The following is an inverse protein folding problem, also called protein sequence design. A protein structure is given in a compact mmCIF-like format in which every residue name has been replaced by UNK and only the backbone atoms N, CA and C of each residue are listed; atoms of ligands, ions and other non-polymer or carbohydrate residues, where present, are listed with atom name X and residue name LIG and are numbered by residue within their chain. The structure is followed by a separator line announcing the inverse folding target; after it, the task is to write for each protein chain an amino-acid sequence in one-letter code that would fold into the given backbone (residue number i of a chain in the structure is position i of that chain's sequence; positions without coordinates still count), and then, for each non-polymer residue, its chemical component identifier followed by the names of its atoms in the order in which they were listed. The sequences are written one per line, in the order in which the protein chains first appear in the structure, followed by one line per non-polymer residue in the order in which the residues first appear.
data_IF_730076032916
#
_entry.id   IF_730076032916
#
_cell.length_a   1.000
_cell.length_b   1.000
_cell.length_c   1.000
_cell.angle_alpha   90.00
_cell.angle_beta   90.00
_cell.angle_gamma   90.00
#
_symmetry.space_group_name_H-M   'P 1'
#
loop_
_entity.id
_entity.type
_entity.pdbx_description
1 polymer ?
#
# COMPACT_ATOMS: atom_id res chain seq x y z
N UNK A 1 69.68 -56.99 -6.12
CA UNK A 1 68.46 -56.65 -7.23
C UNK A 1 67.04 -56.95 -6.26
N UNK A 2 66.38 -57.84 -5.96
CA UNK A 2 65.38 -57.70 -4.92
C UNK A 2 64.96 -56.88 -4.00
N UNK A 3 65.95 -57.01 -3.01
CA UNK A 3 65.84 -56.20 -1.68
C UNK A 3 65.76 -54.69 -2.64
N UNK A 4 66.72 -54.24 -3.41
CA UNK A 4 66.29 -52.61 -3.71
C UNK A 4 65.12 -52.52 -4.18
N UNK A 5 64.81 -53.36 -5.59
CA UNK A 5 63.20 -52.95 -5.90
C UNK A 5 62.40 -53.27 -4.82
N UNK A 6 62.11 -54.02 -3.74
CA UNK A 6 61.43 -53.74 -3.00
C UNK A 6 61.27 -52.21 -1.50
N UNK A 7 62.65 -52.13 -1.90
CA UNK A 7 62.85 -50.54 -0.68
C UNK A 7 62.09 -49.51 -1.78
N UNK A 8 61.96 -49.76 -3.50
CA UNK A 8 62.06 -48.34 -4.15
C UNK A 8 60.66 -48.22 -4.42
N UNK A 9 60.00 -49.57 -4.47
CA UNK A 9 58.56 -49.80 -4.12
C UNK A 9 57.80 -49.01 -3.00
N UNK A 10 58.25 -49.74 -1.65
CA UNK A 10 58.45 -49.15 -0.51
C UNK A 10 58.23 -47.69 -0.65
N UNK A 11 59.36 -47.01 -0.61
CA UNK A 11 59.45 -45.44 -0.91
C UNK A 11 58.36 -45.04 -1.74
N UNK A 12 57.95 -45.67 -3.07
CA UNK A 12 57.15 -44.80 -3.62
C UNK A 12 55.91 -44.78 -2.89
N UNK A 13 55.54 -45.94 -2.48
CA UNK A 13 54.46 -46.05 -1.63
C UNK A 13 54.04 -45.13 -0.46
N UNK A 14 55.47 -44.58 0.09
CA UNK A 14 55.09 -43.87 1.41
C UNK A 14 54.71 -42.53 1.12
N UNK A 15 55.17 -41.96 -0.47
CA UNK A 15 55.36 -40.99 -0.70
C UNK A 15 53.90 -40.64 -1.54
N UNK A 16 53.13 -41.63 -1.96
CA UNK A 16 51.45 -41.40 -2.16
C UNK A 16 50.72 -41.19 -0.97
N UNK A 17 51.23 -42.08 0.43
CA UNK A 17 50.54 -41.97 1.37
C UNK A 17 50.61 -40.53 1.76
N UNK A 18 51.67 -39.76 2.08
CA UNK A 18 51.88 -38.51 2.26
C UNK A 18 50.83 -37.46 1.19
N UNK A 19 50.98 -37.74 0.08
CA UNK A 19 50.27 -36.83 -0.91
C UNK A 19 48.87 -36.91 -1.11
N UNK A 20 48.30 -38.04 -0.29
CA UNK A 20 46.66 -38.73 0.01
C UNK A 20 46.77 -37.65 1.31
N UNK A 21 47.17 -37.97 2.27
CA UNK A 21 47.23 -36.87 3.47
C UNK A 21 47.33 -35.06 3.26
N UNK A 22 48.14 -34.89 2.37
CA UNK A 22 47.71 -33.48 1.61
C UNK A 22 47.03 -33.54 1.15
N UNK A 23 46.09 -34.55 0.18
CA UNK A 23 45.00 -33.90 -0.23
C UNK A 23 43.53 -34.10 0.50
N UNK A 24 43.73 -34.66 1.55
CA UNK A 24 43.00 -34.92 2.44
C UNK A 24 43.04 -33.29 3.23
N UNK A 25 44.06 -33.05 3.80
CA UNK A 25 44.11 -30.97 4.53
C UNK A 25 43.80 -30.77 3.67
N UNK A 26 44.00 -30.46 2.23
CA UNK A 26 43.23 -29.63 1.60
C UNK A 26 41.78 -29.99 0.98
N UNK A 27 40.87 -30.69 1.75
CA UNK A 27 39.97 -31.40 1.57
C UNK A 27 39.25 -32.11 0.14
N UNK A 28 40.33 -32.75 -0.11
CA UNK A 28 39.60 -32.99 -1.60
C UNK A 28 40.09 -34.21 -1.78
N UNK A 29 38.91 -35.02 -1.69
CA UNK A 29 38.66 -36.48 -1.26
C UNK A 29 38.88 -36.78 -2.69
N UNK A 30 38.13 -36.43 -3.60
CA UNK A 30 38.03 -36.84 -5.11
C UNK A 30 40.11 -37.36 -5.73
N UNK A 31 40.71 -36.47 -5.51
CA UNK A 31 41.88 -36.89 -5.70
C UNK A 31 42.66 -37.66 -4.97
N UNK A 32 42.58 -37.83 -3.55
CA UNK A 32 42.74 -38.07 -2.32
C UNK A 32 42.73 -40.53 -2.65
N UNK A 33 41.13 -40.32 -3.14
CA UNK A 33 40.99 -41.56 -3.70
C UNK A 33 41.41 -42.20 -4.80
N UNK A 34 41.67 -41.42 -5.54
CA UNK A 34 42.90 -41.80 -6.80
C UNK A 34 44.00 -42.10 -6.57
N UNK A 35 44.53 -41.35 -5.52
CA UNK A 35 46.01 -41.62 -5.11
C UNK A 35 45.80 -42.78 -4.45
N UNK A 36 44.99 -42.84 -3.50
CA UNK A 36 44.73 -45.12 -3.00
C UNK A 36 44.44 -45.66 -3.36
N UNK A 37 44.09 -45.30 -4.65
CA UNK A 37 43.85 -46.72 -5.27
C UNK A 37 45.13 -47.33 -6.07
N UNK A 38 46.43 -46.04 -6.18
CA UNK A 38 47.83 -46.50 -6.97
C UNK A 38 48.77 -46.96 -5.85
N UNK A 39 48.00 -46.92 -4.99
CA UNK A 39 49.34 -47.49 -3.87
C UNK A 39 49.14 -49.19 -3.46
N UNK A 40 49.90 -49.88 -3.69
CA UNK A 40 50.09 -51.25 -4.18
C UNK A 40 50.12 -52.19 -2.98
N UNK A 41 50.92 -51.62 -1.89
CA UNK A 41 51.43 -52.10 -0.14
C UNK A 41 49.78 -51.77 0.23
N UNK A 42 48.92 -52.48 0.53
CA UNK A 42 47.73 -52.33 1.02
C UNK A 42 47.65 -52.99 2.48
N UNK A 43 49.16 -53.82 2.53
CA UNK A 43 48.88 -54.32 3.77
C UNK A 43 49.47 -53.66 4.75
N UNK A 44 50.37 -52.33 4.51
CA UNK A 44 51.51 -51.40 5.39
C UNK A 44 50.05 -51.26 6.34
N UNK A 45 51.01 -50.96 7.85
CA UNK A 45 49.93 -49.83 8.69
C UNK A 45 49.62 -48.68 8.26
N UNK A 46 50.67 -47.92 8.00
CA UNK A 46 50.51 -46.59 7.60
C UNK A 46 49.34 -46.47 6.47
N UNK A 47 49.18 -47.12 5.87
CA UNK A 47 48.01 -47.52 4.32
C UNK A 47 46.94 -47.31 5.10
N UNK A 48 46.64 -48.40 6.19
CA UNK A 48 45.25 -48.75 6.13
C UNK A 48 45.02 -47.96 7.63
N UNK A 49 46.07 -46.94 7.83
CA UNK A 49 45.70 -45.72 8.61
C UNK A 49 44.95 -44.61 7.91
N UNK A 50 46.22 -44.68 6.84
CA UNK A 50 45.27 -43.29 6.06
C UNK A 50 44.54 -43.49 5.23
N UNK A 51 43.94 -45.09 4.74
CA UNK A 51 42.46 -45.42 4.06
C UNK A 51 41.14 -45.46 5.20
N UNK A 52 41.55 -45.77 6.60
CA UNK A 52 40.68 -45.59 7.53
C UNK A 52 40.36 -44.45 7.76
N UNK A 53 41.14 -43.32 8.18
CA UNK A 53 41.15 -42.13 7.90
C UNK A 53 40.21 -41.13 6.69
N UNK A 54 40.42 -41.76 5.67
CA UNK A 54 39.81 -41.60 3.94
C UNK A 54 38.32 -41.85 4.57
N UNK A 55 38.13 -43.16 4.71
CA UNK A 55 37.03 -43.74 5.04
C UNK A 55 35.72 -42.85 5.84
N UNK A 56 36.50 -42.72 7.13
CA UNK A 56 35.83 -41.86 8.05
C UNK A 56 35.26 -40.48 7.75
N UNK A 57 36.65 -39.69 7.47
CA UNK A 57 36.17 -38.40 6.43
C UNK A 57 35.33 -38.21 5.74
N UNK A 58 35.12 -39.07 4.47
CA UNK A 58 34.27 -39.29 3.57
C UNK A 58 32.94 -39.70 3.79
N UNK A 59 32.46 -40.29 5.18
CA UNK A 59 31.44 -41.00 5.91
C UNK A 59 31.10 -42.02 5.19
N UNK A 60 32.10 -43.04 4.48
CA UNK A 60 32.24 -44.41 4.21
C UNK A 60 32.27 -45.31 5.16
N UNK A 61 31.29 -45.30 6.22
CA UNK A 61 31.74 -45.94 7.68
C UNK A 61 31.21 -47.27 7.25
N UNK A 62 30.50 -47.60 6.52
CA UNK A 62 30.31 -49.28 7.19
C UNK A 62 30.88 -49.93 6.05
N UNK A 63 31.79 -48.75 5.40
CA UNK A 63 33.31 -49.94 5.02
C UNK A 63 34.44 -49.71 5.34
N UNK A 64 34.40 -48.93 6.45
CA UNK A 64 35.53 -48.75 7.53
C UNK A 64 35.31 -49.84 8.53
N UNK A 65 33.88 -50.02 9.22
CA UNK A 65 33.75 -50.39 10.03
C UNK A 65 34.10 -52.31 9.30
N UNK A 66 33.63 -52.64 8.27
CA UNK A 66 33.54 -54.05 7.60
C UNK A 66 35.29 -54.67 7.26
N UNK A 67 36.04 -53.50 7.15
CA UNK A 67 37.60 -53.40 6.44
C UNK A 67 38.46 -54.10 8.14
N UNK A 68 38.31 -52.67 9.28
CA UNK A 68 39.32 -52.28 9.50
C UNK A 68 38.23 -53.16 11.24
N UNK A 69 37.77 -53.70 11.53
CA UNK A 69 36.85 -53.75 12.73
C UNK A 69 37.93 -55.00 13.91
N UNK A 70 39.01 -55.62 12.92
CA UNK A 70 39.54 -56.59 13.43
C UNK A 70 40.96 -55.92 13.95
N UNK A 71 41.26 -54.89 13.16
CA UNK A 71 42.89 -54.29 13.39
C UNK A 71 43.31 -53.99 15.08
N UNK A 72 44.63 -54.19 15.14
CA UNK A 72 44.81 -53.81 16.58
C UNK A 72 45.09 -52.63 16.75
N UNK A 73 45.61 -51.70 15.93
CA UNK A 73 46.00 -50.34 16.31
C UNK A 73 45.05 -49.06 16.50
N UNK A 74 45.98 -48.47 17.50
CA UNK A 74 44.44 -48.03 18.46
C UNK A 74 44.19 -46.24 17.50
N UNK A 75 44.53 -46.13 16.54
CA UNK A 75 43.93 -44.76 15.41
C UNK A 75 42.64 -45.30 14.98
N UNK A 76 43.05 -46.56 14.65
CA UNK A 76 42.18 -47.65 13.65
C UNK A 76 40.76 -47.70 14.73
N UNK A 77 40.63 -48.55 15.94
CA UNK A 77 40.02 -48.69 16.37
C UNK A 77 39.45 -47.59 17.03
N UNK A 78 40.04 -46.27 17.36
CA UNK A 78 39.54 -45.01 17.75
C UNK A 78 38.57 -44.76 16.23
N UNK A 79 38.64 -44.83 15.46
CA UNK A 79 37.91 -44.25 13.93
C UNK A 79 36.70 -45.68 13.84
N UNK A 80 36.79 -46.62 13.84
CA UNK A 80 35.95 -47.68 14.10
C UNK A 80 34.60 -47.25 14.97
N UNK A 81 35.02 -47.13 16.19
CA UNK A 81 34.33 -46.57 17.33
C UNK A 81 33.93 -45.11 16.87
N UNK A 82 34.17 -44.14 16.39
CA UNK A 82 33.34 -43.27 15.67
C UNK A 82 32.55 -43.75 14.77
N UNK A 83 32.83 -44.26 14.07
CA UNK A 83 32.27 -44.69 12.45
C UNK A 83 30.95 -45.71 13.32
N UNK A 84 31.07 -46.26 14.29
CA UNK A 84 29.65 -47.23 14.51
C UNK A 84 29.01 -46.52 15.30
N UNK A 85 29.28 -45.33 15.92
CA UNK A 85 28.41 -44.38 16.77
C UNK A 85 27.89 -43.38 15.96
N UNK A 86 28.24 -43.18 14.21
CA UNK A 86 27.30 -42.43 13.29
C UNK A 86 26.95 -43.32 12.85
N UNK A 87 26.87 -44.35 12.65
CA UNK A 87 25.87 -45.65 12.22
C UNK A 87 24.72 -46.12 12.75
N UNK A 88 24.65 -45.90 14.20
CA UNK A 88 23.85 -46.16 14.62
C UNK A 88 22.77 -44.60 14.82
N UNK A 89 23.22 -43.65 15.05
CA UNK A 89 22.69 -42.72 14.39
C UNK A 89 22.37 -42.07 13.16
N UNK A 90 22.69 -42.70 12.14
CA UNK A 90 22.12 -41.93 10.96
C UNK A 90 21.83 -42.94 10.09
N UNK A 91 21.60 -44.56 10.82
CA UNK A 91 20.95 -45.40 10.07
C UNK A 91 20.56 -45.69 8.87
N UNK A 92 19.91 -46.51 8.02
CA UNK A 92 19.20 -46.64 6.67
C UNK A 92 18.26 -45.76 6.28
N UNK A 93 17.57 -45.31 7.25
CA UNK A 93 16.30 -44.68 7.02
C UNK A 93 15.79 -43.58 8.25
N UNK A 94 17.25 -43.04 8.19
CA UNK A 94 17.08 -41.90 9.57
C UNK A 94 16.51 -41.03 8.86
N UNK A 95 15.19 -40.38 9.71
CA UNK A 95 14.69 -38.99 8.90
C UNK A 95 14.94 -37.70 9.83
N UNK A 96 15.84 -36.79 9.68
CA UNK A 96 15.99 -35.71 10.42
C UNK A 96 15.01 -35.22 11.63
N UNK A 97 15.44 -35.43 12.74
CA UNK A 97 14.96 -35.00 13.65
C UNK A 97 15.72 -34.18 14.38
N UNK A 98 15.29 -32.85 15.17
CA UNK A 98 16.23 -32.25 16.37
C UNK A 98 16.91 -33.03 17.07
N UNK A 99 16.53 -33.96 18.41
CA UNK A 99 17.36 -34.57 18.93
C UNK A 99 18.75 -35.16 19.07
N UNK A 100 18.51 -35.30 17.85
CA UNK A 100 20.14 -35.67 17.87
C UNK A 100 21.14 -34.53 16.99
N UNK A 101 20.90 -33.70 17.32
CA UNK A 101 21.56 -32.61 16.16
C UNK A 101 22.97 -32.04 16.75
N UNK A 102 22.67 -31.94 17.57
CA UNK A 102 24.01 -32.27 18.64
C UNK A 102 25.66 -32.69 18.38
N UNK A 103 24.77 -33.88 18.37
CA UNK A 103 25.62 -35.38 18.34
C UNK A 103 26.50 -35.46 16.72
N UNK A 104 25.38 -34.83 15.71
CA UNK A 104 25.35 -34.84 14.38
C UNK A 104 26.32 -33.93 14.43
N UNK A 105 26.18 -32.99 14.39
CA UNK A 105 26.81 -31.74 14.11
C UNK A 105 28.51 -32.07 14.80
N UNK A 106 28.27 -32.32 16.00
CA UNK A 106 29.78 -32.88 16.35
C UNK A 106 31.09 -34.34 15.60
N UNK A 107 29.69 -35.41 15.21
CA UNK A 107 30.23 -36.12 14.36
C UNK A 107 30.93 -35.51 12.73
N UNK A 108 30.08 -34.47 12.33
CA UNK A 108 30.06 -33.86 10.67
C UNK A 108 31.63 -32.90 11.56
N UNK A 109 31.95 -32.16 11.95
CA UNK A 109 32.85 -31.66 12.44
C UNK A 109 34.25 -32.45 11.85
N UNK A 110 34.30 -34.05 12.40
CA UNK A 110 35.33 -34.73 12.63
C UNK A 110 35.26 -35.35 11.42
N UNK A 111 34.26 -34.95 10.23
CA UNK A 111 33.77 -35.85 8.70
C UNK A 111 33.30 -34.89 7.80
N UNK A 112 34.04 -33.71 8.12
CA UNK A 112 33.45 -32.67 6.97
C UNK A 112 33.29 -32.73 5.74
N UNK A 113 33.32 -34.14 5.56
CA UNK A 113 33.67 -34.76 3.76
C UNK A 113 32.29 -35.40 3.32
N UNK A 114 31.21 -35.78 4.24
CA UNK A 114 30.61 -36.77 4.60
C UNK A 114 29.58 -36.09 3.78
N UNK A 115 29.07 -36.57 3.01
CA UNK A 115 28.13 -36.27 1.66
C UNK A 115 26.42 -36.14 2.26
N UNK A 116 26.06 -37.74 3.34
CA UNK A 116 24.88 -37.86 3.93
C UNK A 116 24.97 -37.05 5.47
N UNK A 117 25.90 -36.82 5.91
CA UNK A 117 25.93 -35.79 7.01
C UNK A 117 25.54 -34.13 6.84
N UNK A 118 26.01 -34.49 5.78
CA UNK A 118 26.24 -32.90 5.36
C UNK A 118 25.09 -31.75 4.50
N UNK A 119 24.19 -33.06 3.88
CA UNK A 119 22.64 -33.51 3.45
C UNK A 119 21.53 -32.82 4.35
N UNK A 120 21.69 -34.07 5.65
CA UNK A 120 21.18 -33.61 6.87
C UNK A 120 21.20 -32.81 7.68
N UNK A 121 22.18 -32.25 7.53
CA UNK A 121 22.25 -30.81 8.78
C UNK A 121 21.72 -29.88 7.70
N UNK A 122 21.90 -29.41 6.36
CA UNK A 122 21.16 -28.75 5.67
C UNK A 122 19.65 -29.01 5.90
N UNK A 123 19.24 -29.73 5.78
CA UNK A 123 17.65 -30.16 5.83
C UNK A 123 17.14 -29.45 6.82
N UNK A 124 17.89 -29.94 7.84
CA UNK A 124 17.32 -29.58 9.70
C UNK A 124 17.09 -28.07 9.77
N UNK A 125 18.74 -27.25 8.75
CA UNK A 125 18.93 -26.22 9.15
C UNK A 125 17.76 -25.20 8.01
N UNK A 126 17.54 -25.56 6.98
CA UNK A 126 16.58 -25.05 6.17
C UNK A 126 15.32 -25.47 7.21
N UNK A 127 14.89 -26.69 7.51
CA UNK A 127 13.56 -26.66 8.22
C UNK A 127 13.15 -25.78 9.61
N UNK A 128 14.32 -25.08 9.76
CA UNK A 128 14.24 -24.71 11.33
C UNK A 128 14.92 -22.96 11.07
N UNK A 129 14.44 -22.56 9.84
CA UNK A 129 15.00 -21.32 8.97
C UNK A 129 16.27 -20.73 9.20
N UNK A 130 17.31 -21.92 9.84
CA UNK A 130 18.47 -21.51 10.16
C UNK A 130 19.51 -21.20 8.88
N UNK A 131 19.26 -20.63 7.63
CA UNK A 131 19.74 -20.79 5.79
C UNK A 131 21.55 -20.46 6.50
N UNK A 132 21.79 -19.76 7.28
CA UNK A 132 23.21 -18.91 7.68
C UNK A 132 23.78 -20.64 7.70
N UNK A 133 23.55 -21.14 8.27
CA UNK A 133 24.23 -22.38 9.11
C UNK A 133 24.23 -23.68 8.16
N UNK A 134 22.88 -23.54 7.11
CA UNK A 134 22.74 -24.48 6.12
C UNK A 134 23.98 -24.27 4.81
N UNK A 135 23.82 -22.41 4.74
CA UNK A 135 25.06 -22.27 3.89
C UNK A 135 26.49 -22.55 4.03
N UNK A 136 26.68 -22.42 5.51
CA UNK A 136 28.15 -22.87 5.69
C UNK A 136 28.71 -23.95 5.49
N UNK A 137 27.56 -25.48 5.61
CA UNK A 137 27.60 -26.87 5.30
C UNK A 137 27.76 -26.71 3.70
N UNK A 138 27.23 -26.30 3.23
CA UNK A 138 26.65 -26.26 1.91
C UNK A 138 28.21 -25.93 0.99
N UNK A 139 28.32 -24.88 1.23
CA UNK A 139 29.76 -24.19 0.75
C UNK A 139 30.73 -25.30 1.42
N UNK A 140 30.86 -26.21 2.53
CA UNK A 140 32.14 -26.63 2.80
C UNK A 140 31.83 -27.89 1.93
N UNK A 141 30.71 -28.28 1.62
CA UNK A 141 30.68 -30.13 1.01
C UNK A 141 30.89 -29.70 -0.44
N UNK A 142 30.48 -28.47 -0.97
CA UNK A 142 30.28 -27.88 -2.75
C UNK A 142 32.22 -27.95 -2.49
N UNK A 143 33.07 -27.45 -1.74
CA UNK A 143 34.43 -27.21 -1.96
C UNK A 143 34.93 -28.61 -1.90
N UNK A 144 34.14 -29.47 -1.25
CA UNK A 144 35.06 -31.02 -0.99
C UNK A 144 34.42 -31.65 -2.42
N UNK A 145 33.61 -31.73 -2.79
CA UNK A 145 33.52 -31.99 -4.36
C UNK A 145 32.35 -30.77 -5.57
N UNK A 146 33.18 -30.57 -6.27
CA UNK A 146 32.24 -29.33 -7.05
C UNK A 146 32.35 -29.68 -8.49
N UNK A 147 32.86 -30.71 -8.53
CA UNK A 147 32.00 -31.90 -9.55
C UNK A 147 30.95 -32.44 -9.42
N UNK A 148 30.49 -32.59 -8.62
CA UNK A 148 29.06 -33.53 -8.28
C UNK A 148 28.04 -32.48 -8.34
N UNK A 149 27.23 -33.19 -9.30
CA UNK A 149 26.18 -32.32 -9.72
C UNK A 149 24.65 -32.49 -8.81
N UNK A 150 24.63 -33.34 -7.65
CA UNK A 150 23.37 -32.93 -6.76
C UNK A 150 24.04 -32.26 -5.78
N UNK A 151 25.08 -31.95 -5.62
CA UNK A 151 25.95 -30.91 -4.37
C UNK A 151 26.17 -29.74 -4.98
N UNK A 152 26.22 -29.86 -6.23
CA UNK A 152 26.37 -28.21 -7.26
C UNK A 152 24.80 -28.00 -6.86
N UNK A 153 23.60 -28.47 -6.99
CA UNK A 153 22.23 -28.31 -7.35
C UNK A 153 21.71 -27.80 -5.67
N UNK A 154 22.31 -28.71 -4.73
CA UNK A 154 21.96 -28.54 -3.18
C UNK A 154 22.37 -27.24 -2.92
N UNK A 155 23.70 -26.78 -3.62
CA UNK A 155 24.71 -25.85 -2.79
C UNK A 155 23.68 -24.54 -3.29
N UNK A 156 23.39 -24.46 -4.93
CA UNK A 156 23.12 -23.40 -5.62
C UNK A 156 21.18 -23.13 -4.69
N UNK A 157 20.69 -24.15 -4.20
CA UNK A 157 19.31 -23.98 -3.64
C UNK A 157 19.74 -23.39 -2.12
N UNK A 158 20.47 -23.73 -1.55
CA UNK A 158 20.77 -22.82 -0.61
C UNK A 158 20.96 -21.51 -0.64
N UNK A 159 21.72 -21.05 -1.37
CA UNK A 159 21.67 -19.29 -2.30
C UNK A 159 21.12 -19.26 -1.82
N UNK A 160 20.21 -19.75 -2.71
CA UNK A 160 18.76 -18.79 -3.15
C UNK A 160 17.83 -18.38 -2.13
N UNK A 161 17.92 -19.08 -0.34
CA UNK A 161 17.81 -18.90 0.55
C UNK A 161 18.52 -17.70 1.12
N UNK A 162 19.40 -17.16 1.08
CA UNK A 162 20.29 -16.33 1.77
C UNK A 162 20.73 -14.71 0.82
N UNK A 163 21.10 -13.70 1.40
CA UNK A 163 21.47 -12.57 0.29
C UNK A 163 22.21 -13.03 -0.79
N UNK A 164 22.76 -14.20 -1.08
CA UNK A 164 23.24 -14.43 -1.80
C UNK A 164 22.81 -15.34 -3.14
N UNK A 165 21.15 -15.02 -3.07
CA UNK A 165 20.62 -15.79 -4.19
C UNK A 165 20.90 -15.12 -5.77
N UNK A 166 21.21 -14.72 -6.16
CA UNK A 166 21.53 -14.46 -7.37
C UNK A 166 22.96 -14.84 -7.79
N UNK A 167 23.80 -16.09 -6.80
CA UNK A 167 24.67 -16.77 -7.18
C UNK A 167 24.21 -18.28 -7.41
N UNK A 168 23.27 -18.37 -6.66
CA UNK A 168 22.54 -19.74 -6.56
C UNK A 168 21.75 -20.00 -8.18
N UNK A 169 21.07 -18.86 -8.73
CA UNK A 169 20.08 -18.90 -9.48
C UNK A 169 20.82 -19.20 -10.36
N UNK A 170 22.20 -18.45 -10.68
CA UNK A 170 23.39 -18.69 -12.01
C UNK A 170 23.69 -20.30 -11.86
N UNK A 171 23.99 -20.82 -10.55
CA UNK A 171 25.05 -22.60 -10.45
C UNK A 171 23.22 -22.92 -10.96
N UNK A 172 21.91 -22.54 -10.74
CA UNK A 172 21.01 -23.29 -10.72
C UNK A 172 20.61 -23.41 -12.50
N UNK A 173 20.97 -22.16 -13.45
CA UNK A 173 20.78 -22.44 -14.65
C UNK A 173 22.11 -22.70 -15.53
N UNK A 174 23.35 -22.85 -15.07
CA UNK A 174 24.59 -23.87 -15.13
C UNK A 174 23.97 -25.43 -15.50
N UNK A 175 23.21 -25.62 -14.09
CA UNK A 175 22.55 -27.11 -14.46
C UNK A 175 21.49 -27.10 -15.44
N UNK A 176 20.81 -26.85 -15.95
CA UNK A 176 19.62 -26.63 -16.64
C UNK A 176 18.40 -26.88 -15.96
N UNK A 177 18.52 -26.24 -14.76
CA UNK A 177 16.92 -26.53 -13.85
C UNK A 177 16.17 -25.37 -13.88
N UNK A 178 14.92 -26.23 -14.06
CA UNK A 178 13.62 -25.44 -14.59
C UNK A 178 13.56 -23.85 -13.97
N UNK A 179 13.42 -23.94 -12.39
CA UNK A 179 13.32 -22.92 -11.35
C UNK A 179 14.12 -21.68 -11.94
N UNK A 180 15.21 -22.00 -12.14
CA UNK A 180 16.39 -21.31 -12.40
C UNK A 180 16.50 -20.20 -13.25
N UNK A 181 15.41 -20.96 -14.78
CA UNK A 181 15.23 -20.38 -16.24
C UNK A 181 14.49 -19.22 -15.96
N UNK A 182 12.91 -19.74 -14.85
CA UNK A 182 11.92 -19.01 -14.50
C UNK A 182 12.43 -17.94 -13.79
N UNK A 183 13.18 -17.65 -12.92
CA UNK A 183 14.05 -16.63 -12.57
C UNK A 183 13.76 -15.59 -13.10
N UNK A 184 14.77 -15.55 -14.32
CA UNK A 184 15.42 -14.36 -15.26
C UNK A 184 13.52 -13.88 -15.43
N UNK A 185 12.92 -14.50 -15.99
CA UNK A 185 11.23 -14.25 -16.76
C UNK A 185 10.24 -13.18 -15.21
N UNK A 186 10.53 -13.42 -14.25
CA UNK A 186 10.22 -12.86 -12.84
C UNK A 186 10.70 -11.55 -12.72
N UNK A 187 12.78 -11.47 -12.58
CA UNK A 187 13.34 -10.44 -12.64
C UNK A 187 12.80 -9.28 -13.65
N UNK A 188 13.02 -10.05 -15.07
CA UNK A 188 12.43 -8.91 -16.17
C UNK A 188 11.13 -8.21 -15.50
N UNK A 189 10.29 -9.05 -15.45
CA UNK A 189 8.43 -8.24 -14.91
C UNK A 189 8.64 -7.37 -13.48
N UNK A 190 9.35 -7.79 -12.71
CA UNK A 190 9.94 -7.53 -10.96
C UNK A 190 10.65 -5.67 -11.71
N UNK A 191 11.87 -6.13 -12.86
CA UNK A 191 12.70 -4.68 -13.11
C UNK A 191 11.31 -3.08 -13.82
N UNK A 192 10.25 -3.91 -14.62
CA UNK A 192 9.45 -3.13 -15.17
C UNK A 192 8.52 -2.52 -14.23
N UNK A 193 8.15 -3.34 -13.25
CA UNK A 193 7.16 -2.99 -12.09
C UNK A 193 6.94 -1.36 -11.62
N UNK A 194 5.94 -0.79 -11.42
CA UNK A 194 5.81 0.72 -10.92
C UNK A 194 4.97 0.93 -10.22
N UNK A 195 4.02 -0.03 -9.80
CA UNK A 195 2.53 -0.01 -9.46
C UNK A 195 2.27 -1.51 -8.21
N UNK A 196 1.91 -1.01 -7.63
CA UNK A 196 1.92 -2.60 -6.06
C UNK A 196 0.88 -3.57 -6.96
N UNK A 197 0.22 -3.37 -7.67
CA UNK A 197 -0.75 -4.07 -8.35
C UNK A 197 0.47 -4.99 -9.54
N UNK A 198 1.31 -4.39 -10.06
CA UNK A 198 2.20 -5.11 -11.08
C UNK A 198 3.10 -5.87 -10.03
N UNK A 199 3.21 -5.90 -8.81
CA UNK A 199 4.40 -6.20 -7.18
C UNK A 199 3.05 -7.22 -7.03
N UNK A 200 1.97 -6.87 -6.96
CA UNK A 200 1.11 -8.62 -6.47
C UNK A 200 0.92 -9.42 -7.27
N UNK A 201 0.72 -9.28 -8.63
CA UNK A 201 1.14 -10.13 -9.72
C UNK A 201 1.72 -10.96 -10.07
N UNK A 202 3.28 -10.38 -9.54
CA UNK A 202 4.68 -11.26 -9.53
C UNK A 202 4.89 -11.97 -8.35
N UNK A 203 4.10 -11.68 -7.08
CA UNK A 203 4.16 -12.64 -6.19
C UNK A 203 3.10 -13.40 -6.30
N UNK A 204 1.89 -13.42 -6.86
CA UNK A 204 0.75 -14.09 -7.18
C UNK A 204 1.50 -15.26 -8.67
N UNK A 205 2.17 -14.89 -9.47
CA UNK A 205 3.16 -15.85 -10.34
C UNK A 205 3.89 -16.77 -9.33
N UNK A 206 4.59 -15.93 -8.30
CA UNK A 206 5.81 -16.98 -8.31
C UNK A 206 5.01 -17.88 -6.74
N UNK A 207 3.84 -17.78 -6.71
CA UNK A 207 3.12 -18.54 -5.42
C UNK A 207 2.45 -19.59 -6.04
N UNK A 208 2.32 -19.43 -7.49
CA UNK A 208 1.39 -20.50 -8.39
C UNK A 208 2.61 -21.51 -8.99
N UNK A 209 4.13 -20.67 -9.37
CA UNK A 209 4.84 -21.54 -9.74
C UNK A 209 5.69 -22.54 -8.30
N UNK A 210 5.75 -22.08 -6.90
CA UNK A 210 5.96 -22.79 -5.91
C UNK A 210 5.19 -23.79 -5.46
N UNK A 211 3.78 -23.64 -6.24
CA UNK A 211 3.26 -25.01 -5.46
C UNK A 211 3.78 -26.07 -6.44
N UNK A 212 4.06 -26.43 -7.60
CA UNK A 212 4.63 -27.37 -8.63
C UNK A 212 6.31 -27.28 -8.29
N UNK A 213 7.00 -26.85 -7.77
CA UNK A 213 8.19 -26.65 -6.99
C UNK A 213 9.24 -27.58 -6.34
N UNK A 214 9.60 -28.54 -7.08
CA UNK A 214 10.62 -29.69 -6.47
C UNK A 214 11.70 -29.12 -5.01
N UNK A 215 11.71 -27.62 -5.20
CA UNK A 215 12.55 -26.87 -3.86
C UNK A 215 11.55 -26.30 -2.78
N UNK A 216 11.77 -26.89 -1.74
CA UNK A 216 11.15 -26.08 -0.68
C UNK A 216 12.16 -25.95 0.77
N UNK A 217 12.03 -24.39 1.01
CA UNK A 217 11.65 -23.75 0.67
C UNK A 217 12.01 -23.06 -0.72
N UNK A 218 10.99 -22.39 -1.90
CA UNK A 218 11.53 -22.20 -3.27
C UNK A 218 12.78 -21.32 -3.35
N UNK A 219 13.55 -21.27 -4.75
CA UNK A 219 14.33 -20.76 -5.26
C UNK A 219 13.98 -19.39 -5.34
N UNK A 220 12.59 -19.02 -4.83
CA UNK A 220 12.40 -17.43 -5.34
C UNK A 220 12.50 -17.04 -3.08
N UNK A 221 12.36 -17.98 -2.64
CA UNK A 221 12.41 -17.53 -0.81
C UNK A 221 12.67 -16.10 -0.71
N UNK A 222 14.35 -16.15 -0.66
CA UNK A 222 14.59 -14.58 -0.38
C UNK A 222 14.45 -13.44 -0.99
N UNK A 223 14.38 -13.91 -2.54
CA UNK A 223 14.32 -12.49 -3.40
C UNK A 223 12.79 -12.14 -2.72
N UNK A 224 11.67 -13.20 -3.17
CA UNK A 224 10.17 -12.94 -2.59
C UNK A 224 9.53 -12.66 -1.24
N UNK A 225 10.34 -12.50 -0.09
CA UNK A 225 10.07 -12.00 1.25
C UNK A 225 10.87 -10.61 1.45
N UNK A 226 12.15 -10.87 0.76
CA UNK A 226 13.14 -9.62 1.26
C UNK A 226 13.13 -8.57 0.19
N UNK A 227 13.09 -8.97 -0.95
CA UNK A 227 12.82 -7.66 -1.98
C UNK A 227 11.63 -7.66 -2.19
N UNK A 228 10.71 -8.20 -2.95
CA UNK A 228 9.23 -8.29 -3.73
C UNK A 228 8.55 -7.82 -2.42
N UNK A 229 7.89 -9.04 -1.75
CA UNK A 229 7.44 -8.79 -0.75
C UNK A 229 7.10 -7.61 0.56
N UNK A 230 8.73 -7.19 0.69
CA UNK A 230 8.60 -6.01 1.61
C UNK A 230 8.60 -4.82 0.57
N UNK A 231 9.07 -4.66 -0.50
CA UNK A 231 9.07 -3.52 -0.89
C UNK A 231 7.14 -3.30 -1.48
N UNK A 232 6.50 -4.37 -1.74
CA UNK A 232 4.94 -4.35 -1.57
C UNK A 232 4.50 -3.30 -0.32
N UNK A 233 4.85 -4.35 0.53
CA UNK A 233 3.80 -3.65 1.71
C UNK A 233 4.60 -2.29 2.51
N UNK A 234 5.75 -1.94 2.00
CA UNK A 234 6.40 -0.54 1.98
C UNK A 234 5.54 0.47 1.29
N UNK A 235 5.40 -0.24 0.15
CA UNK A 235 4.67 1.25 -0.47
C UNK A 235 3.14 0.88 -0.47
N UNK A 236 2.50 -0.03 -0.18
CA UNK A 236 1.23 -0.02 0.27
C UNK A 236 0.85 0.65 1.60
N UNK A 237 1.72 1.23 2.69
CA UNK A 237 1.80 1.70 3.92
C UNK A 237 2.40 3.27 3.50
N UNK A 238 3.05 3.30 2.45
CA UNK A 238 3.29 4.68 1.94
C UNK A 238 2.20 5.26 1.39
N UNK A 239 1.42 4.64 1.02
CA UNK A 239 0.33 4.99 0.06
C UNK A 239 -1.10 5.58 1.29
N UNK A 240 -0.31 5.38 2.56
CA UNK A 240 -1.71 5.03 3.49
C UNK A 240 -2.66 4.02 2.91
N UNK A 241 -2.49 3.24 2.65
CA UNK A 241 -3.22 1.57 2.71
C UNK A 241 -2.96 0.64 3.41
N UNK A 242 -3.93 -0.06 4.23
CA UNK A 242 -2.98 -1.06 4.98
C UNK A 242 -3.17 -2.28 3.82
N UNK A 243 -2.30 -2.93 4.62
CA UNK A 243 -1.17 -4.39 3.77
C UNK A 243 -1.09 -5.25 4.96
N UNK A 244 -1.89 -5.20 5.97
CA UNK A 244 -1.99 -6.04 7.48
C UNK A 244 -1.34 -7.46 7.22
N UNK A 245 -2.38 -8.09 6.45
CA UNK A 245 -2.23 -9.87 6.20
C UNK A 245 -0.88 -9.72 5.56
N UNK A 246 -0.12 -9.23 4.03
CA UNK A 246 0.48 -9.17 4.14
C UNK A 246 1.92 -9.07 4.94
N UNK A 247 1.79 -7.54 5.44
CA UNK A 247 2.47 -7.16 6.66
C UNK A 247 3.04 -8.87 8.01
N UNK A 248 1.86 -8.96 8.37
CA UNK A 248 2.13 -10.38 9.01
C UNK A 248 2.99 -11.74 8.51
N UNK A 249 2.76 -11.90 7.20
CA UNK A 249 2.99 -13.08 6.42
C UNK A 249 4.75 -12.56 6.37
N UNK A 250 4.75 -11.40 6.01
CA UNK A 250 6.44 -10.60 6.32
C UNK A 250 6.83 -10.89 7.58
N UNK A 251 6.32 -10.51 8.50
CA UNK A 251 7.10 -10.40 9.62
C UNK A 251 7.26 -11.95 10.23
N UNK A 252 6.54 -12.60 10.06
CA UNK A 252 6.24 -14.01 10.32
C UNK A 252 7.67 -14.50 9.71
N UNK A 253 8.08 -14.52 8.54
CA UNK A 253 9.46 -14.90 7.94
C UNK A 253 10.41 -14.14 8.07
N UNK A 254 10.28 -13.03 8.87
CA UNK A 254 11.75 -11.84 8.93
C UNK A 254 12.32 -11.86 10.23
N UNK A 255 11.23 -11.14 10.87
CA UNK A 255 11.36 -11.14 12.58
C UNK A 255 12.54 -10.03 12.37
N UNK A 256 12.38 -8.84 11.75
CA UNK A 256 13.74 -7.56 12.16
C UNK A 256 12.52 -6.37 12.48
N UNK A 257 13.29 -6.05 13.00
CA UNK A 257 12.84 -4.53 13.52
C UNK A 257 12.02 -3.67 11.88
N UNK A 258 12.49 -3.62 10.94
CA UNK A 258 12.25 -2.87 9.87
C UNK A 258 10.57 -3.79 9.82
N UNK A 259 10.36 -5.10 9.78
CA UNK A 259 9.05 -6.04 9.42
C UNK A 259 7.97 -5.62 10.30
N UNK A 260 8.85 -5.49 11.82
CA UNK A 260 7.78 -5.09 12.93
C UNK A 260 7.42 -3.59 12.66
N UNK A 261 7.75 -3.15 12.51
CA UNK A 261 7.32 -1.24 11.64
C UNK A 261 6.45 -1.07 11.04
N UNK A 262 6.88 -2.24 9.69
CA UNK A 262 5.82 -2.33 8.88
C UNK A 262 4.40 -3.04 9.31
N UNK A 263 4.66 -4.06 10.37
CA UNK A 263 3.24 -4.31 11.05
C UNK A 263 2.70 -3.52 11.82
N UNK A 264 3.30 -2.82 12.58
CA UNK A 264 2.81 -2.12 13.84
C UNK A 264 1.90 -0.94 12.75
N UNK A 265 2.36 -0.48 11.50
CA UNK A 265 2.29 0.80 11.10
C UNK A 265 0.81 0.22 9.83
N UNK A 266 0.63 -0.95 9.60
CA UNK A 266 -0.78 -1.79 9.13
C UNK A 266 -1.30 -1.50 9.96
N UNK A 267 -1.14 -2.09 11.12
CA UNK A 267 -2.04 -2.68 12.42
C UNK A 267 -2.65 -0.99 12.32
N UNK A 268 -2.03 0.23 12.44
CA UNK A 268 -2.07 1.44 13.21
C UNK A 268 -3.33 2.07 11.80
N UNK A 269 -3.22 1.76 10.45
CA UNK A 269 -3.86 2.29 9.20
C UNK A 269 -5.51 1.53 9.63
N UNK A 270 -5.83 0.64 10.27
CA UNK A 270 -6.73 -0.43 10.61
C UNK A 270 -7.04 -0.25 11.88
N UNK A 271 -7.06 0.62 12.33
CA UNK A 271 -6.99 1.03 13.94
C UNK A 271 -7.36 -0.43 15.21
N UNK A 272 -6.19 -1.36 15.02
CA UNK A 272 -6.16 -2.19 15.44
C UNK A 272 -4.78 -2.34 16.79
N UNK A 273 -5.52 -1.39 17.47
CA UNK A 273 -4.41 -1.41 18.83
C UNK A 273 -4.22 -2.06 19.72
N UNK A 274 -5.51 -3.49 20.03
CA UNK A 274 -5.00 -4.92 20.67
C UNK A 274 -3.93 -5.60 20.16
N UNK A 275 -3.63 -5.57 18.70
CA UNK A 275 -3.28 -6.35 17.97
C UNK A 275 -1.44 -5.70 18.02
N UNK A 276 -1.72 -4.36 17.98
CA UNK A 276 -0.54 -3.43 17.80
C UNK A 276 0.52 -3.48 19.19
N UNK A 277 -0.42 -3.42 20.40
CA UNK A 277 0.23 -3.48 21.54
C UNK A 277 1.15 -4.54 21.43
N UNK A 278 0.78 -5.98 21.04
CA UNK A 278 1.29 -6.97 21.00
C UNK A 278 3.25 -7.19 19.92
N UNK A 279 2.21 -6.09 19.47
CA UNK A 279 3.86 -6.29 18.37
C UNK A 279 4.54 -5.55 18.90
N UNK A 280 4.52 -4.42 19.56
CA UNK A 280 5.49 -3.10 20.41
C UNK A 280 6.16 -4.03 21.57
N UNK A 281 5.02 -5.08 22.18
CA UNK A 281 6.18 -5.55 23.50
C UNK A 281 6.41 -6.87 22.85
N UNK A 282 7.13 -6.82 21.64
CA UNK A 282 7.51 -8.05 21.32
C UNK A 282 8.85 -7.76 21.62
N UNK A 283 9.86 -8.59 22.42
CA UNK A 283 11.28 -8.26 22.47
C UNK A 283 12.12 -8.71 21.82
N UNK A 284 11.68 -8.73 20.14
CA UNK A 284 12.77 -8.71 19.10
C UNK A 284 12.78 -7.22 18.66
N UNK A 285 11.57 -6.21 19.00
CA UNK A 285 11.25 -5.06 18.61
C UNK A 285 11.93 -3.96 19.30
N UNK A 286 12.84 -3.21 19.16
CA UNK A 286 13.73 -2.67 19.86
C UNK A 286 13.16 -1.21 19.78
N UNK A 287 13.50 -0.72 21.10
CA UNK A 287 12.47 0.59 21.66
C UNK A 287 12.86 1.83 20.77
N UNK A 288 14.16 1.90 19.71
CA UNK A 288 14.13 3.21 19.25
C UNK A 288 12.96 2.82 17.73
N UNK A 289 12.71 1.64 17.42
CA UNK A 289 11.91 1.65 16.58
C UNK A 289 10.46 1.90 17.02
N UNK A 290 9.85 1.38 18.44
CA UNK A 290 9.10 1.64 19.05
C UNK A 290 8.51 3.38 19.39
N UNK A 291 9.04 4.13 19.44
CA UNK A 291 9.33 5.67 19.93
C UNK A 291 8.63 6.41 18.61
N UNK A 292 9.69 5.19 17.31
CA UNK A 292 9.11 6.52 16.14
C UNK A 292 7.95 5.41 15.87
N UNK A 293 7.16 4.45 15.59
CA UNK A 293 6.10 3.95 15.87
C UNK A 293 5.04 4.67 16.57
N UNK A 294 5.61 4.84 17.34
CA UNK A 294 4.41 5.58 18.39
C UNK A 294 3.85 6.75 18.16
N UNK A 295 5.51 8.09 17.72
CA UNK A 295 5.37 9.59 17.18
C UNK A 295 4.62 9.50 15.83
N UNK A 296 4.36 8.13 15.13
CA UNK A 296 3.85 8.35 14.00
C UNK A 296 2.75 8.43 13.69
N UNK A 297 2.14 7.31 15.18
CA UNK A 297 0.89 7.04 15.20
C UNK A 297 0.12 8.31 15.91
N UNK A 298 0.46 8.77 16.68
CA UNK A 298 0.42 10.26 17.63
C UNK A 298 -0.25 11.59 15.97
N UNK A 299 0.90 11.40 15.64
CA UNK A 299 1.22 12.02 14.10
C UNK A 299 -0.24 11.57 13.27
N UNK A 300 -0.55 10.48 13.28
CA UNK A 300 -1.73 10.00 11.97
C UNK A 300 -3.08 10.01 12.96
N UNK A 301 -3.08 10.00 14.26
CA UNK A 301 -4.49 10.37 14.89
C UNK A 301 -4.61 11.99 14.64
N UNK A 302 -3.84 12.59 14.71
CA UNK A 302 -3.55 14.24 14.64
C UNK A 302 -4.48 14.21 13.75
N UNK A 303 -3.96 13.90 12.08
CA UNK A 303 -4.36 14.09 11.31
C UNK A 303 -5.67 13.38 10.35
N UNK A 304 -6.06 12.66 11.63
CA UNK A 304 -7.60 11.87 10.88
C UNK A 304 -8.62 12.82 11.83
N UNK A 305 -7.93 13.65 13.09
CA UNK A 305 -8.87 14.09 13.67
C UNK A 305 -9.10 15.47 13.22
N UNK A 306 -7.65 15.88 12.44
CA UNK A 306 -8.08 17.49 12.13
C UNK A 306 -9.18 17.04 10.49
N UNK A 307 -8.54 15.76 10.32
CA UNK A 307 -9.74 15.44 8.66
C UNK A 307 -10.98 15.72 9.01
N UNK A 308 -11.54 14.49 10.18
CA UNK A 308 -12.36 14.44 10.26
C UNK A 308 -13.59 16.45 10.90
N UNK A 309 -12.45 17.35 11.97
CA UNK A 309 -12.84 17.87 12.08
C UNK A 309 -13.16 19.22 10.96
N UNK A 310 -12.22 19.06 10.04
CA UNK A 310 -12.64 19.66 9.02
C UNK A 310 -13.58 19.13 7.83
N UNK A 311 -13.91 18.23 7.94
CA UNK A 311 -15.45 17.32 7.10
C UNK A 311 -16.58 17.84 7.72
N UNK A 312 -16.52 18.02 9.59
CA UNK A 312 -17.84 18.36 10.07
C UNK A 312 -17.80 19.78 9.80
N UNK A 313 -16.54 20.79 9.89
CA UNK A 313 -17.17 22.07 9.35
C UNK A 313 -17.59 22.55 7.95
N UNK A 314 -17.20 21.81 6.70
CA UNK A 314 -18.02 21.83 5.71
C UNK A 314 -18.70 21.15 5.60
N UNK A 315 -19.86 19.82 6.43
CA UNK A 315 -20.88 19.86 6.64
C UNK A 315 -22.20 20.98 7.10
N UNK A 316 -21.36 21.87 8.08
CA UNK A 316 -21.78 22.67 8.83
C UNK A 316 -21.81 23.58 7.97
N UNK A 317 -20.72 24.26 7.39
CA UNK A 317 -21.38 25.41 6.14
C UNK A 317 -22.09 24.77 4.87
N UNK A 318 -22.31 23.78 4.80
CA UNK A 318 -22.95 23.32 3.34
C UNK A 318 -24.65 23.41 3.85
N UNK A 319 -24.84 23.05 5.17
CA UNK A 319 -26.13 23.36 5.60
C UNK A 319 -26.50 24.63 6.25
N UNK A 320 -25.93 25.13 6.76
CA UNK A 320 -26.21 26.91 6.41
C UNK A 320 -26.01 27.84 5.35
N UNK A 321 -25.37 27.17 4.33
CA UNK A 321 -25.84 27.87 2.78
C UNK A 321 -27.05 26.84 2.07
N UNK A 322 -27.59 25.93 2.77
CA UNK A 322 -28.71 25.68 1.73
C UNK A 322 -29.85 25.76 2.72
N UNK A 323 -29.92 26.45 4.19
CA UNK A 323 -30.86 27.00 4.86
C UNK A 323 -30.84 28.79 4.35
N UNK A 324 -29.44 29.06 4.07
CA UNK A 324 -29.72 30.65 3.95
C UNK A 324 -30.63 30.10 2.47
N UNK A 325 -30.30 29.74 0.68
CA UNK A 325 -30.83 29.37 -0.07
C UNK A 325 -32.13 28.91 -0.20
N UNK A 326 -32.67 28.31 0.66
CA UNK A 326 -33.97 27.88 1.21
C UNK A 326 -34.68 29.32 1.51
N UNK A 327 -34.26 30.20 2.66
CA UNK A 327 -34.65 31.45 3.09
C UNK A 327 -34.65 32.57 1.72
N UNK A 328 -33.67 32.73 1.31
CA UNK A 328 -33.69 33.58 0.25
C UNK A 328 -34.71 32.69 -1.31
N UNK A 329 -34.96 31.82 -0.95
CA UNK A 329 -36.43 31.13 -1.96
C UNK A 329 -37.54 31.52 -1.29
N UNK A 330 -37.63 31.42 -0.40
CA UNK A 330 -38.95 31.69 0.96
C UNK A 330 -39.10 33.24 0.83
N UNK A 331 -38.13 34.23 1.18
CA UNK A 331 -38.28 35.85 0.66
C UNK A 331 -38.59 35.82 -0.90
N UNK A 332 -38.18 34.89 -1.62
CA UNK A 332 -38.30 35.36 -3.23
C UNK A 332 -39.93 34.82 -3.76
N UNK A 333 -40.06 33.65 -2.56
CA UNK A 333 -41.85 33.30 -3.14
C UNK A 333 -42.64 33.76 -2.61
N UNK A 334 -42.25 34.70 -1.22
CA UNK A 334 -43.24 35.87 -0.74
C UNK A 334 -43.59 36.75 -1.41
N UNK A 335 -42.42 37.42 -1.73
CA UNK A 335 -42.59 38.69 -2.86
C UNK A 335 -42.72 38.43 -4.12
N UNK A 336 -43.09 37.40 -4.31
CA UNK A 336 -43.46 36.89 -5.96
C UNK A 336 -44.95 37.84 -6.93
N UNK A 337 -45.39 38.46 -5.73
CA UNK A 337 -46.93 38.71 -6.27
C UNK A 337 -46.43 40.39 -6.12
N UNK A 338 -45.20 40.94 -5.38
CA UNK A 338 -45.43 42.31 -5.29
C UNK A 338 -43.61 42.96 -5.68
N UNK A 339 -43.59 42.16 -7.54
CA UNK A 339 -42.43 42.58 -7.72
C UNK A 339 -41.45 43.76 -7.87
N UNK A 340 -42.46 45.05 -7.66
CA UNK A 340 -41.70 46.22 -7.68
C UNK A 340 -42.13 46.70 -6.11
N UNK A 341 -42.54 45.50 -5.02
CA UNK A 341 -42.86 46.51 -4.12
C UNK A 341 -43.95 47.48 -3.83
N UNK A 342 -44.87 47.27 -4.17
CA UNK A 342 -46.03 48.42 -3.92
C UNK A 342 -47.06 48.15 -3.09
N UNK A 343 -47.38 46.69 -2.52
CA UNK A 343 -48.00 45.96 -1.60
C UNK A 343 -47.17 46.68 -0.14
N UNK A 344 -46.27 46.33 -0.17
CA UNK A 344 -45.45 46.31 0.56
C UNK A 344 -44.81 47.95 1.18
N UNK A 345 -44.92 48.39 -0.36
CA UNK A 345 -44.86 50.34 0.54
C UNK A 345 -45.82 50.63 1.23
N UNK A 346 -47.06 50.00 0.96
CA UNK A 346 -48.03 50.42 0.94
C UNK A 346 -48.99 49.96 2.74
N UNK A 347 -48.01 48.75 2.75
CA UNK A 347 -48.64 48.13 4.04
C UNK A 347 -49.52 47.05 4.09
N UNK A 348 -50.23 46.89 2.80
CA UNK A 348 -51.22 46.19 2.45
C UNK A 348 -51.33 45.04 2.34
N UNK A 349 -51.96 43.86 2.09
CA UNK A 349 -51.86 42.47 1.47
C UNK A 349 -52.27 42.45 -0.39
N UNK A 350 -52.16 41.37 -0.84
CA UNK A 350 -52.39 41.96 -2.08
C UNK A 350 -53.93 41.44 -2.37
N UNK A 351 -54.75 41.03 -1.66
CA UNK A 351 -55.97 40.93 -1.08
C UNK A 351 -57.00 41.86 -0.97
N UNK A 352 -55.75 43.10 -0.61
CA UNK A 352 -56.46 44.52 -0.26
C UNK A 352 -57.54 45.01 -1.37
N UNK A 353 -58.69 45.79 -1.10
CA UNK A 353 -59.60 45.89 -2.00
C UNK A 353 -59.68 47.47 -1.58
N UNK A 354 -59.90 48.20 -3.08
CA UNK A 354 -59.90 49.75 -3.67
C UNK A 354 -59.62 50.75 -2.63
N UNK A 355 -61.13 50.24 -1.26
CA UNK A 355 -60.89 51.74 -0.42
C UNK A 355 -59.83 51.21 0.99
N UNK A 356 -59.38 49.69 0.63
CA UNK A 356 -58.18 49.65 1.66
C UNK A 356 -56.81 50.53 1.07
N UNK A 357 -56.72 50.08 -0.12
CA UNK A 357 -55.41 50.91 -0.90
C UNK A 357 -55.89 52.48 -0.51
N UNK A 358 -56.57 53.10 -0.76
CA UNK A 358 -57.01 54.30 -0.63
C UNK A 358 -56.49 54.96 0.42
N UNK A 359 -56.89 54.16 1.13
CA UNK A 359 -56.73 54.63 2.63
C UNK A 359 -54.88 54.60 3.55
N UNK A 360 -54.61 53.26 3.19
CA UNK A 360 -53.18 53.18 3.32
C UNK A 360 -52.09 53.51 2.72
N UNK A 361 -52.52 54.50 1.33
CA UNK A 361 -52.09 55.27 0.74
C UNK A 361 -51.81 56.72 0.81
N UNK A 362 -52.97 57.18 2.09
CA UNK A 362 -53.55 58.40 2.68
C UNK A 362 -52.67 58.37 4.26
N UNK A 363 -52.87 57.20 4.53
CA UNK A 363 -51.76 57.15 5.76
C UNK A 363 -50.24 57.05 5.58
N UNK A 364 -50.05 56.38 4.52
CA UNK A 364 -48.35 56.37 4.65
C UNK A 364 -47.96 58.11 3.88
N UNK A 365 -48.89 58.84 3.35
CA UNK A 365 -48.31 59.98 2.65
C UNK A 365 -48.18 61.10 4.09
N UNK A 366 -49.32 60.55 4.63
CA UNK A 366 -48.99 61.37 6.29
C UNK A 366 -47.53 61.12 7.08
N UNK A 367 -47.46 59.90 7.27
CA UNK A 367 -45.87 59.32 7.63
C UNK A 367 -45.20 59.72 7.26
N UNK A 368 -44.86 59.73 5.93
CA UNK A 368 -43.66 59.78 4.97
C UNK A 368 -43.29 61.49 4.83
N UNK A 369 -44.28 62.18 5.03
CA UNK A 369 -44.11 63.59 4.82
C UNK A 369 -42.58 64.29 4.78
N UNK A 370 -42.55 64.08 3.22
CA UNK A 370 -40.79 64.76 3.43
C UNK A 370 -40.58 66.41 4.56
N UNK A 371 -41.18 67.28 4.29
CA UNK A 371 -41.21 68.59 4.80
C UNK A 371 -40.75 68.28 6.09
N UNK A 372 -40.98 67.46 7.42
CA UNK A 372 -41.12 67.09 8.67
C UNK A 372 -39.14 67.24 8.57
N UNK A 373 -38.39 66.43 7.08
CA UNK A 373 -37.21 66.38 7.28
C UNK A 373 -36.40 67.05 6.83
N UNK A 374 -36.96 67.93 6.23
CA UNK A 374 -35.88 69.09 5.54
C UNK A 374 -34.69 69.07 5.93
N UNK A 375 -34.50 69.64 7.26
CA UNK A 375 -33.11 69.78 8.11
C UNK A 375 -31.79 68.56 7.74
N UNK A 376 -32.77 67.21 7.80
CA UNK A 376 -31.66 66.08 7.50
C UNK A 376 -31.49 65.58 6.12
N UNK A 377 -29.94 65.89 5.56
CA UNK A 377 -30.38 65.37 3.92
C UNK A 377 -30.65 64.28 3.49
N UNK A 378 -30.09 63.35 4.32
CA UNK A 378 -30.24 62.27 3.95
C UNK A 378 -31.37 60.93 4.20
N UNK A 379 -32.07 61.64 5.66
CA UNK A 379 -33.45 61.34 5.78
C UNK A 379 -34.47 61.70 4.95
N UNK A 380 -34.08 62.99 4.37
CA UNK A 380 -34.64 63.92 3.57
C UNK A 380 -34.95 63.04 2.11
N UNK A 381 -33.84 63.12 1.40
CA UNK A 381 -33.96 61.59 0.12
C UNK A 381 -34.53 60.57 0.83
N UNK A 382 -34.04 59.85 1.26
CA UNK A 382 -35.17 58.39 1.89
C UNK A 382 -36.50 58.39 1.80
N UNK A 383 -36.90 59.56 2.22
CA UNK A 383 -38.02 60.20 2.66
C UNK A 383 -38.68 60.29 1.00
N UNK A 384 -38.23 60.65 0.62
CA UNK A 384 -38.62 61.24 -0.83
C UNK A 384 -38.59 60.33 -1.91
N UNK A 385 -37.94 59.20 -1.57
CA UNK A 385 -37.58 58.11 -2.43
C UNK A 385 -38.97 57.08 -2.35
N UNK A 386 -39.52 57.17 -0.74
CA UNK A 386 -40.17 55.90 -0.35
C UNK A 386 -41.67 56.83 -0.72
N UNK A 387 -41.95 58.25 -0.98
CA UNK A 387 -42.77 59.11 -1.08
C UNK A 387 -42.98 58.78 -2.77
N UNK A 388 -42.47 58.98 -3.63
CA UNK A 388 -42.47 58.21 -4.66
C UNK A 388 -43.04 56.77 -4.92
N UNK A 389 -42.31 55.58 -4.27
CA UNK A 389 -42.62 54.47 -4.37
C UNK A 389 -44.31 54.38 -3.69
N UNK A 390 -44.70 54.89 -2.87
CA UNK A 390 -45.74 55.49 -1.97
C UNK A 390 -46.67 56.07 -3.71
N UNK A 391 -46.34 56.88 -4.27
CA UNK A 391 -47.69 57.35 -5.25
C UNK A 391 -47.94 56.69 -6.24
N UNK A 392 -46.58 55.99 -6.13
CA UNK A 392 -46.65 54.66 -8.09
C UNK A 392 -46.97 53.80 -7.15
N UNK A 393 -47.42 53.01 -5.95
CA UNK A 393 -48.07 52.01 -5.79
C UNK A 393 -49.43 52.76 -5.73
N UNK A 394 -50.02 53.48 -5.63
CA UNK A 394 -51.26 54.17 -5.32
C UNK A 394 -51.94 53.91 -7.04
N UNK A 395 -51.01 54.43 -7.64
CA UNK A 395 -51.39 54.93 -9.33
C UNK A 395 -51.36 53.54 -9.74
N UNK A 396 -50.62 52.51 -9.84
CA UNK A 396 -50.81 50.90 -10.20
C UNK A 396 -51.84 50.08 -9.81
N UNK A 397 -51.79 50.44 -8.47
CA UNK A 397 -53.28 49.80 -7.43
C UNK A 397 -54.41 49.79 -7.82
N UNK A 398 -54.31 51.34 -7.52
CA UNK A 398 -55.89 51.61 -7.49
C UNK A 398 -56.84 51.44 -8.56
N UNK A 399 -56.32 51.49 -9.73
CA UNK A 399 -57.03 51.31 -10.93
C UNK A 399 -57.00 49.43 -11.65
N UNK A 400 -58.23 49.00 -11.41
CA UNK A 400 -58.41 47.68 -11.40
C UNK A 400 -57.49 46.95 -12.52
N UNK A 401 -57.84 47.45 -13.91
CA UNK A 401 -56.87 46.96 -15.18
C UNK A 401 -54.98 46.92 -14.80
N UNK A 402 -54.70 48.47 -14.32
CA UNK A 402 -53.32 48.56 -14.04
C UNK A 402 -52.68 46.94 -12.46
N UNK A 403 -53.64 47.28 -12.01
CA UNK A 403 -53.65 46.37 -10.64
C UNK A 403 -53.64 44.83 -10.94
N UNK A 404 -54.09 44.30 -12.06
CA UNK A 404 -54.24 43.30 -13.02
C UNK A 404 -52.94 42.92 -13.36
N UNK A 405 -52.47 43.88 -14.43
CA UNK A 405 -51.08 43.76 -14.95
C UNK A 405 -49.85 43.36 -14.04
N UNK A 406 -50.07 44.22 -13.26
CA UNK A 406 -49.30 44.11 -11.85
C UNK A 406 -49.06 42.44 -11.30
N UNK A 407 -50.45 42.51 -11.17
CA UNK A 407 -50.59 40.99 -10.12
C UNK A 407 -50.13 39.50 -11.33
N UNK A 408 -50.09 39.98 -12.89
CA UNK A 408 -49.63 39.21 -13.68
C UNK A 408 -48.43 38.89 -13.49
N UNK A 409 -47.34 40.31 -12.96
CA UNK A 409 -45.97 40.67 -12.83
C UNK A 409 -45.46 41.29 -14.17
N UNK A 410 -46.24 41.87 -14.68
CA UNK A 410 -45.67 43.07 -15.71
C UNK A 410 -45.91 44.49 -14.83
N UNK A 411 -44.58 45.24 -15.09
CA UNK A 411 -44.19 46.31 -14.10
C UNK A 411 -43.46 47.26 -15.43
N UNK A 412 -43.44 48.68 -15.43
CA UNK A 412 -42.93 49.74 -16.47
C UNK A 412 -41.25 49.71 -15.50
N UNK A 413 -41.50 49.32 -14.25
CA UNK A 413 -39.81 49.50 -13.41
C UNK A 413 -38.66 48.82 -13.22
N UNK A 414 -39.62 47.45 -13.47
CA UNK A 414 -38.77 46.58 -13.62
C UNK A 414 -38.24 45.51 -14.89
N UNK A 415 -36.56 45.44 -14.77
CA UNK A 415 -36.28 45.26 -16.39
C UNK A 415 -36.21 44.04 -16.18
N UNK A 416 -36.98 43.14 -15.51
CA UNK A 416 -37.03 41.52 -15.70
C UNK A 416 -38.45 41.45 -16.40
N UNK A 417 -38.83 42.15 -16.84
CA UNK A 417 -40.07 42.41 -18.37
C UNK A 417 -39.62 41.99 -19.29
N UNK A 418 -38.26 41.91 -19.64
CA UNK A 418 -37.87 41.24 -20.77
C UNK A 418 -37.69 40.05 -20.74
N UNK A 419 -37.74 39.23 -19.40
CA UNK A 419 -37.90 37.72 -19.41
C UNK A 419 -39.04 37.32 -19.64
N UNK A 420 -40.09 37.80 -19.82
CA UNK A 420 -41.35 37.32 -19.83
C UNK A 420 -41.94 37.37 -21.37
N UNK A 421 -41.14 38.38 -22.51
CA UNK A 421 -41.35 38.12 -23.62
C UNK A 421 -40.40 36.76 -24.80
N UNK A 422 -39.66 36.21 -23.48
CA UNK A 422 -38.83 34.81 -23.92
C UNK A 422 -39.19 33.61 -24.17
N UNK A 423 -40.38 33.41 -23.16
CA UNK A 423 -40.96 32.47 -23.19
C UNK A 423 -42.26 31.96 -23.62
N UNK A 424 -43.32 32.50 -23.94
CA UNK A 424 -44.83 32.50 -24.95
C UNK A 424 -44.68 32.00 -26.51
N UNK A 425 -43.74 31.20 -27.00
CA UNK A 425 -43.38 30.61 -28.21
C UNK A 425 -44.43 29.19 -28.13
N UNK A 426 -46.16 29.49 -27.89
CA UNK A 426 -46.66 28.32 -28.75
C UNK A 426 -48.21 28.92 -28.54
N UNK A 427 -48.44 28.80 -29.62
CA UNK A 427 -49.88 28.80 -30.02
C UNK A 427 -50.98 29.96 -29.83
N UNK A 428 -51.59 30.73 -30.56
CA UNK A 428 -52.47 31.09 -30.71
C UNK A 428 -53.34 32.36 -30.27
N UNK A 429 -53.61 33.41 -31.04
CA UNK A 429 -54.21 34.59 -31.02
C UNK A 429 -53.76 35.63 -29.99
N UNK A 430 -52.64 36.72 -30.43
CA UNK A 430 -52.20 37.69 -29.46
C UNK A 430 -51.88 38.89 -30.48
N UNK A 431 -52.92 39.77 -30.95
CA UNK A 431 -52.76 41.15 -31.27
C UNK A 431 -53.71 42.32 -30.94
N UNK A 432 -54.76 41.78 -30.36
CA UNK A 432 -55.26 42.37 -29.61
C UNK A 432 -54.64 42.88 -27.96
N UNK A 433 -54.34 41.90 -27.62
CA UNK A 433 -53.68 42.48 -25.91
C UNK A 433 -52.69 42.99 -25.64
N UNK A 434 -51.80 43.13 -27.42
CA UNK A 434 -50.70 44.32 -26.78
C UNK A 434 -50.85 45.87 -26.94
N UNK A 435 -52.24 46.05 -27.48
CA UNK A 435 -52.17 47.71 -28.13
C UNK A 435 -52.97 47.85 -27.13
N UNK A 436 -53.81 47.36 -26.24
CA UNK A 436 -54.38 47.22 -25.01
C UNK A 436 -53.07 47.50 -23.60
N UNK A 437 -52.69 47.17 -23.72
CA UNK A 437 -51.48 47.04 -22.46
C UNK A 437 -50.49 48.05 -22.88
N UNK A 438 -50.17 48.39 -24.06
CA UNK A 438 -49.71 49.91 -24.60
C UNK A 438 -50.24 50.94 -24.25
N UNK A 439 -51.43 50.94 -24.62
CA UNK A 439 -52.62 51.95 -24.29
C UNK A 439 -52.93 52.30 -22.68
N UNK A 440 -53.11 51.07 -21.89
CA UNK A 440 -53.32 51.33 -20.69
C UNK A 440 -51.63 51.75 -19.94
N UNK A 441 -50.69 51.82 -20.49
CA UNK A 441 -49.95 52.22 -19.24
C UNK A 441 -49.15 53.84 -20.48
N UNK A 442 -49.63 54.11 -21.80
CA UNK A 442 -49.03 55.20 -22.61
C UNK A 442 -50.12 56.07 -23.86
N UNK A 443 -51.50 55.48 -23.02
CA UNK A 443 -52.53 56.61 -23.68
C UNK A 443 -52.93 57.93 -23.29
N UNK A 444 -52.16 58.15 -24.91
CA UNK A 444 -53.23 60.12 -25.33
C UNK A 444 -52.66 61.33 -24.27
N UNK A 445 -51.15 61.32 -24.97
CA UNK A 445 -51.21 62.33 -26.22
C UNK A 445 -50.16 62.56 -27.52
N UNK A 446 -49.97 63.46 -28.32
CA UNK A 446 -49.32 63.04 -29.53
C UNK A 446 -47.55 62.82 -29.58
N UNK A 447 -47.52 62.31 -30.34
CA UNK A 447 -45.96 62.20 -31.00
C UNK A 447 -45.42 64.06 -31.55
N UNK A 448 -44.25 64.31 -30.80
CA UNK A 448 -43.95 65.55 -31.04
C UNK A 448 -43.00 65.86 -30.27
N UNK A 449 -41.88 65.83 -30.74
CA UNK A 449 -40.18 66.53 -29.82
C UNK A 449 -40.28 67.34 -29.01
N UNK A 450 -39.78 67.30 -28.12
CA UNK A 450 -38.53 68.17 -27.30
C UNK A 450 -38.16 68.05 -25.88
N UNK A 451 -36.83 67.61 -25.70
CA UNK A 451 -36.51 67.81 -23.95
C UNK A 451 -37.51 68.57 -23.34
N UNK A 452 -37.47 67.56 -22.25
CA UNK A 452 -38.73 68.67 -21.54
C UNK A 452 -38.72 67.88 -20.04
N UNK A 453 -37.91 68.29 -19.24
CA UNK A 453 -38.43 67.83 -17.90
C UNK A 453 -39.09 67.82 -17.42
N UNK A 454 -40.31 66.17 -17.32
CA UNK A 454 -40.92 65.83 -16.47
C UNK A 454 -41.18 66.15 -15.15
N UNK A 455 -42.16 67.56 -15.00
CA UNK A 455 -43.10 68.06 -14.08
C UNK A 455 -43.21 67.15 -13.26
N UNK A 456 -42.92 66.43 -12.10
CA UNK A 456 -43.19 65.53 -10.97
C UNK A 456 -44.57 66.32 -9.85
N UNK A 457 -45.84 65.66 -10.32
CA UNK A 457 -47.33 66.44 -9.74
C UNK A 457 -47.03 65.49 -8.05
N UNK A 458 -46.12 66.42 -7.47
CA UNK A 458 -46.57 66.25 -5.66
C UNK A 458 -47.87 66.22 -5.03
N UNK A 459 -48.78 64.99 -5.21
CA UNK A 459 -49.67 65.71 -4.13
C UNK A 459 -49.52 65.62 -2.56
N UNK A 460 -49.44 66.66 -2.32
CA UNK A 460 -49.36 67.30 -1.04
C UNK A 460 -50.76 67.02 -0.58
N UNK A 461 -51.31 66.38 0.49
CA UNK A 461 -52.27 66.45 1.39
C UNK A 461 -51.50 67.51 2.48
N UNK A 462 -52.55 68.75 1.84
CA UNK A 462 -52.10 69.56 3.51
C UNK A 462 -53.14 69.41 4.28
#
# INVERSE_FOLDING_TARGET
MLIFILKVLSQNSLDLINEVESKLKLNNPTEAFKLIKQIKETQSISFKITHAKYLYLTGEYEELVNKYSKESDIGIKSLVEKANRAIKLIGKNFTPNLSHLNEIESIYKESFMCKRLANYLIQIYIQNNQFSKAKDIAEMIYSSYPLDRDIKKCYGHVLCLTPFYNKGILILKELQIKEGNLFDLILQKFNSAKTNESYKEIIDQIRNIELYSDFKPSVFYYFKFYTLYFNYVKNMIGQNRSATKEAYELNEVIQENTTFYLLGKSLLLENKTNELNNVINNPKFTDQFKKSALKTEKEMKEKVFQEEEAKRKEKQKEEERKREREEAERRRRTHKHDISGYYEALGIKHTATKDEINRAFKKKCLEINPEKYKNDKDEYERRLKLQMKVNKAKDVLSNEKTRKLYDQGIDNETPQSNDFYSHHNSKGNRVHDVEDIFSAFFGNNDFGGRRSTRRTYYYYYG
#
